data_IF_601004378670
#
_entry.id   IF_601004378670
#
_cell.length_a   1.000
_cell.length_b   1.000
_cell.length_c   1.000
_cell.angle_alpha   90.00
_cell.angle_beta   90.00
_cell.angle_gamma   90.00
#
_symmetry.space_group_name_H-M   'P 1'
#
loop_
_entity.id
_entity.type
_entity.pdbx_description
1 polymer ?
#
# COMPACT_ATOMS: atom_id res chain seq x y z
N UNK A 1 62.73 45.98 1.63
CA UNK A 1 61.54 47.57 2.37
C UNK A 1 60.43 47.65 0.80
N UNK A 2 59.41 47.12 0.90
CA UNK A 2 58.30 46.66 1.62
C UNK A 2 57.27 45.67 1.12
N UNK A 3 56.50 44.71 1.75
CA UNK A 3 55.80 43.62 0.78
C UNK A 3 54.76 43.83 0.24
N UNK A 4 54.19 43.47 -0.40
CA UNK A 4 52.65 42.55 -0.80
C UNK A 4 52.08 41.70 -0.79
N UNK A 5 51.22 42.06 -0.09
CA UNK A 5 50.15 41.19 0.66
C UNK A 5 49.30 39.73 0.04
N UNK A 6 49.23 38.80 1.18
CA UNK A 6 48.18 37.92 0.92
C UNK A 6 47.04 38.10 0.72
N UNK A 7 45.80 38.12 0.10
CA UNK A 7 44.70 38.52 0.01
C UNK A 7 43.61 36.85 0.28
N UNK A 8 43.52 36.92 1.67
CA UNK A 8 42.37 35.53 1.63
C UNK A 8 40.91 35.71 1.41
N UNK A 9 40.58 34.57 0.01
CA UNK A 9 39.35 34.89 -0.11
C UNK A 9 39.01 32.84 0.51
N UNK A 10 37.98 33.41 1.65
CA UNK A 10 36.69 32.16 2.01
C UNK A 10 36.09 31.65 0.77
N UNK A 11 36.31 30.53 0.74
CA UNK A 11 35.31 29.67 0.33
C UNK A 11 34.26 28.98 1.33
N UNK A 12 33.57 29.94 1.65
CA UNK A 12 32.38 28.81 2.67
C UNK A 12 31.85 27.54 2.06
N UNK A 13 31.70 26.67 3.07
CA UNK A 13 31.59 25.55 2.13
C UNK A 13 30.15 25.22 3.38
N UNK A 14 29.19 25.28 2.49
CA UNK A 14 27.78 25.04 3.84
C UNK A 14 27.37 23.34 2.92
N UNK A 15 27.03 23.06 4.28
CA UNK A 15 27.18 21.92 4.99
C UNK A 15 26.18 21.14 4.63
N UNK A 16 25.45 21.63 3.45
CA UNK A 16 23.80 20.66 2.88
C UNK A 16 24.14 20.01 2.05
N UNK A 17 25.20 19.27 1.66
CA UNK A 17 25.03 18.62 0.46
C UNK A 17 25.75 16.90 0.90
N UNK A 18 26.03 17.10 2.20
CA UNK A 18 26.48 15.54 2.52
C UNK A 18 25.34 14.52 2.64
N UNK A 19 24.26 14.90 3.39
CA UNK A 19 23.01 14.08 3.66
C UNK A 19 22.21 12.58 2.30
N UNK A 20 22.22 13.93 1.79
CA UNK A 20 21.82 12.88 0.11
C UNK A 20 22.95 12.48 -0.78
N UNK A 21 24.33 12.51 -0.29
CA UNK A 21 25.12 11.46 -0.89
C UNK A 21 25.10 10.30 -0.08
N UNK A 22 24.64 10.55 1.48
CA UNK A 22 24.67 9.08 1.97
C UNK A 22 23.61 8.33 1.54
N UNK A 23 22.30 8.82 1.06
CA UNK A 23 21.62 7.74 0.49
C UNK A 23 21.40 7.42 -0.82
N UNK A 24 21.91 7.65 -1.74
CA UNK A 24 22.59 6.99 -2.94
C UNK A 24 23.66 5.95 -2.84
N UNK A 25 24.44 6.41 -1.65
CA UNK A 25 25.57 5.44 -1.43
C UNK A 25 24.93 4.29 -0.62
N UNK A 26 24.17 4.25 0.58
CA UNK A 26 23.28 3.38 1.13
C UNK A 26 22.38 2.14 0.31
N UNK A 27 21.85 2.89 -0.80
CA UNK A 27 20.95 1.69 -1.80
C UNK A 27 22.38 0.59 -2.07
N UNK A 28 23.57 0.44 -2.11
CA UNK A 28 24.52 -0.89 -2.32
C UNK A 28 24.57 -1.55 -1.47
N UNK A 29 24.21 -1.29 -0.12
CA UNK A 29 24.97 -1.80 1.22
C UNK A 29 23.14 -2.12 2.27
N UNK A 30 22.21 -2.63 1.58
CA UNK A 30 21.31 -2.94 2.15
C UNK A 30 21.61 -4.01 3.43
N UNK A 31 21.43 -3.95 4.77
CA UNK A 31 21.78 -5.29 5.31
C UNK A 31 20.37 -5.25 5.73
N UNK A 32 20.13 -6.81 5.43
CA UNK A 32 19.24 -7.55 5.89
C UNK A 32 18.22 -6.62 6.75
N UNK A 33 16.57 -6.74 6.41
CA UNK A 33 15.27 -5.79 7.42
C UNK A 33 16.15 -5.33 8.82
N UNK A 34 16.77 -4.46 8.59
CA UNK A 34 17.81 -3.98 9.53
C UNK A 34 16.57 -3.62 10.87
N UNK A 35 16.38 -4.27 12.40
CA UNK A 35 16.42 -4.16 13.38
C UNK A 35 16.05 -2.88 13.39
N UNK A 36 14.80 -2.29 13.32
CA UNK A 36 14.23 -0.68 14.08
C UNK A 36 14.49 -0.98 15.71
N UNK A 37 15.51 0.24 15.83
CA UNK A 37 15.24 0.54 17.52
C UNK A 37 14.19 1.80 17.48
N UNK A 38 12.87 0.69 17.83
CA UNK A 38 11.24 0.84 18.40
C UNK A 38 11.59 0.48 19.81
N UNK A 39 11.73 1.40 20.92
CA UNK A 39 11.62 1.05 22.13
C UNK A 39 10.79 2.34 22.83
N UNK A 40 10.00 2.88 21.68
CA UNK A 40 9.58 3.77 21.99
C UNK A 40 7.90 3.64 22.99
N UNK A 41 7.49 3.88 23.76
CA UNK A 41 6.26 4.20 24.47
C UNK A 41 5.11 4.48 23.43
N UNK A 42 4.92 3.64 23.02
CA UNK A 42 3.63 3.96 22.01
C UNK A 42 2.15 4.91 22.82
N UNK A 43 2.44 5.90 23.51
CA UNK A 43 1.52 6.64 23.97
C UNK A 43 0.60 7.43 23.00
N UNK A 44 -0.51 6.97 22.85
CA UNK A 44 -1.93 7.26 22.34
C UNK A 44 -2.13 8.69 22.81
N UNK A 45 -1.24 9.67 21.57
CA UNK A 45 -1.98 11.02 21.69
C UNK A 45 -3.05 10.67 20.72
N UNK A 46 -4.74 11.61 21.83
CA UNK A 46 -5.43 11.40 21.14
C UNK A 46 -5.31 11.77 19.68
N UNK A 47 -5.83 11.08 18.87
CA UNK A 47 -5.91 11.18 17.41
C UNK A 47 -7.35 12.00 17.67
N UNK A 48 -7.48 13.43 16.53
CA UNK A 48 -8.08 14.02 16.23
C UNK A 48 -8.72 13.27 14.58
N UNK A 49 -9.85 12.38 14.47
CA UNK A 49 -10.17 12.63 12.93
C UNK A 49 -9.81 13.82 11.51
N UNK A 50 -9.21 13.59 10.44
CA UNK A 50 -8.88 14.54 9.88
C UNK A 50 -9.76 15.28 9.06
N UNK A 51 -11.14 14.42 8.99
CA UNK A 51 -12.51 14.56 8.02
C UNK A 51 -13.57 14.52 9.17
N UNK A 52 -14.92 14.90 8.49
CA UNK A 52 -16.53 14.65 9.46
C UNK A 52 -16.66 12.91 10.01
N UNK A 53 -16.56 12.52 11.16
CA UNK A 53 -17.17 11.42 11.64
C UNK A 53 -18.85 11.22 12.18
N UNK A 54 -19.84 11.44 10.79
CA UNK A 54 -21.27 11.41 11.24
C UNK A 54 -21.01 9.90 12.01
N UNK A 55 -22.26 10.15 13.18
CA UNK A 55 -23.05 9.51 13.84
C UNK A 55 -22.84 7.44 13.42
N UNK A 56 -23.04 6.99 13.74
CA UNK A 56 -23.34 5.19 13.48
C UNK A 56 -24.57 5.39 12.64
N UNK A 57 -25.82 5.81 12.96
CA UNK A 57 -27.02 5.22 12.25
C UNK A 57 -27.14 6.82 11.06
N UNK A 58 -26.71 7.75 11.53
CA UNK A 58 -26.03 8.92 10.25
C UNK A 58 -25.41 7.93 9.28
N UNK A 59 -24.37 7.03 9.83
CA UNK A 59 -23.64 6.31 8.64
C UNK A 59 -23.99 5.33 7.81
N UNK A 60 -24.51 4.26 8.48
CA UNK A 60 -25.65 3.40 8.10
C UNK A 60 -26.22 3.47 7.27
N UNK A 61 -27.16 5.13 7.57
CA UNK A 61 -28.21 5.84 6.01
C UNK A 61 -27.23 5.93 4.99
N UNK A 62 -26.18 5.97 4.84
CA UNK A 62 -25.45 6.57 3.84
C UNK A 62 -24.96 5.10 3.01
N UNK A 63 -24.78 4.11 3.86
CA UNK A 63 -24.55 2.93 3.69
C UNK A 63 -25.83 2.55 2.40
N UNK A 64 -24.93 1.59 1.18
CA UNK A 64 -26.28 0.97 0.69
C UNK A 64 -27.03 -0.05 1.58
N UNK A 65 -28.21 -0.02 1.28
CA UNK A 65 -29.23 -1.32 2.21
C UNK A 65 -28.97 -2.69 1.69
N UNK A 66 -28.55 -2.91 3.52
CA UNK A 66 -28.28 -4.49 3.79
C UNK A 66 -29.45 -5.40 3.97
N UNK A 67 -28.94 -6.39 3.51
CA UNK A 67 -29.74 -7.85 3.59
C UNK A 67 -29.54 -8.58 4.90
N UNK A 68 -28.59 -7.91 5.53
CA UNK A 68 -28.38 -8.79 7.03
C UNK A 68 -27.42 -7.73 7.57
N UNK A 69 -27.74 -7.43 8.64
CA UNK A 69 -27.09 -7.13 9.36
C UNK A 69 -27.39 -5.35 9.25
N UNK A 70 -26.73 -4.13 9.34
CA UNK A 70 -27.23 -2.87 8.85
C UNK A 70 -27.90 -2.04 10.18
N UNK A 71 -27.24 -2.26 11.30
CA UNK A 71 -27.28 -1.96 12.72
C UNK A 71 -26.38 -1.40 13.85
N UNK A 72 -26.23 -0.90 14.88
CA UNK A 72 -25.65 -0.90 15.71
C UNK A 72 -24.04 0.11 15.44
N UNK A 73 -22.93 -0.20 16.00
CA UNK A 73 -21.60 0.47 16.34
C UNK A 73 -20.33 0.36 14.87
N UNK A 74 -20.35 1.52 14.04
CA UNK A 74 -19.61 0.86 13.33
C UNK A 74 -18.02 2.16 13.28
N UNK A 75 -17.21 0.97 12.22
CA UNK A 75 -15.86 1.37 13.14
C UNK A 75 -15.73 2.90 12.46
N UNK A 76 -14.92 3.69 12.94
CA UNK A 76 -14.73 5.04 12.54
C UNK A 76 -14.37 5.31 11.48
N UNK A 77 -13.30 4.45 10.80
CA UNK A 77 -13.03 4.40 9.73
C UNK A 77 -13.97 3.53 8.49
N UNK A 78 -15.04 2.91 8.76
CA UNK A 78 -16.14 3.11 7.92
C UNK A 78 -16.69 4.42 8.01
N UNK A 79 -17.34 5.25 9.43
CA UNK A 79 -17.86 6.08 9.42
C UNK A 79 -16.91 7.46 8.96
N UNK A 80 -15.65 7.61 8.40
CA UNK A 80 -14.86 8.10 7.56
C UNK A 80 -15.19 8.38 5.98
N UNK A 81 -15.12 7.02 5.48
CA UNK A 81 -15.44 6.74 4.16
C UNK A 81 -17.05 6.99 3.53
N UNK A 82 -17.87 7.12 4.49
CA UNK A 82 -18.93 6.37 4.22
C UNK A 82 -19.90 8.13 3.40
N UNK A 83 -19.58 9.17 3.58
CA UNK A 83 -19.96 10.23 3.20
C UNK A 83 -19.38 10.77 1.60
N UNK A 84 -18.24 9.44 1.32
CA UNK A 84 -17.46 10.11 0.15
C UNK A 84 -17.89 9.12 -0.93
N UNK A 85 -17.74 7.94 -0.06
CA UNK A 85 -17.45 6.44 -0.95
C UNK A 85 -18.25 5.40 -0.28
N UNK A 86 -20.04 5.73 -0.39
CA UNK A 86 -20.41 4.72 0.68
C UNK A 86 -20.57 3.17 -0.15
N UNK A 87 -20.18 2.93 -1.51
CA UNK A 87 -20.54 1.32 -1.50
C UNK A 87 -19.11 0.93 -1.46
N UNK A 88 -18.04 1.99 -1.67
CA UNK A 88 -16.09 1.25 -0.86
C UNK A 88 -16.64 1.05 0.40
N UNK A 89 -17.19 1.85 0.49
CA UNK A 89 -16.95 1.54 2.58
C UNK A 89 -17.79 0.29 3.19
N UNK A 90 -18.83 0.00 1.89
CA UNK A 90 -19.43 -1.29 2.19
C UNK A 90 -19.00 -2.98 2.00
N UNK A 91 -18.11 -2.42 0.90
CA UNK A 91 -17.19 -3.39 0.31
C UNK A 91 -16.37 -3.75 1.31
N UNK A 92 -15.60 -2.43 1.92
CA UNK A 92 -14.51 -2.78 2.92
C UNK A 92 -15.08 -3.16 4.28
N UNK A 93 -15.73 -2.94 4.75
CA UNK A 93 -16.66 -3.96 5.59
C UNK A 93 -16.69 -5.70 5.46
N UNK A 94 -16.98 -5.80 4.05
CA UNK A 94 -16.72 -7.00 3.82
C UNK A 94 -15.00 -7.59 4.07
N UNK A 95 -14.43 -6.86 2.99
CA UNK A 95 -12.97 -6.88 3.09
C UNK A 95 -12.21 -7.43 4.75
N UNK A 96 -12.59 -6.11 5.46
CA UNK A 96 -12.41 -5.86 6.92
C UNK A 96 -12.70 -7.42 7.38
N UNK A 97 -13.88 -7.98 7.57
CA UNK A 97 -14.71 -9.27 7.89
C UNK A 97 -13.90 -10.45 7.25
N UNK A 98 -13.96 -10.45 6.40
CA UNK A 98 -12.41 -11.66 5.22
C UNK A 98 -11.41 -11.37 6.18
N UNK A 99 -10.48 -10.72 5.95
CA UNK A 99 -9.27 -10.50 6.70
C UNK A 99 -9.03 -10.67 8.47
N UNK A 100 -10.52 -10.74 9.43
CA UNK A 100 -10.52 -10.77 10.87
C UNK A 100 -11.21 -12.10 11.20
N UNK A 101 -11.52 -13.02 10.25
CA UNK A 101 -12.54 -14.01 10.14
C UNK A 101 -12.16 -15.17 9.16
N UNK A 102 -11.58 -15.04 8.52
CA UNK A 102 -11.31 -16.34 7.44
C UNK A 102 -9.85 -16.17 7.64
N UNK A 103 -9.06 -14.94 6.77
CA UNK A 103 -7.98 -14.56 6.16
C UNK A 103 -6.48 -15.98 6.85
N UNK A 104 -6.85 -16.22 7.94
CA UNK A 104 -5.59 -17.92 8.43
C UNK A 104 -6.60 -18.32 9.74
N UNK A 105 -6.31 -19.57 9.10
CA UNK A 105 -6.92 -20.92 10.12
C UNK A 105 -6.98 -20.65 11.36
N UNK A 106 -6.17 -19.99 11.84
CA UNK A 106 -5.45 -20.43 13.54
C UNK A 106 -6.14 -18.86 13.54
N UNK A 107 -7.41 -18.40 14.87
CA UNK A 107 -7.55 -16.97 14.70
C UNK A 107 -6.41 -16.26 15.94
N UNK A 108 -5.59 -17.15 16.43
CA UNK A 108 -4.61 -16.29 17.60
C UNK A 108 -3.56 -16.00 16.33
N UNK A 109 -3.11 -16.61 15.94
CA UNK A 109 -1.90 -16.23 15.11
C UNK A 109 -2.08 -15.33 14.13
N UNK A 110 -3.52 -15.40 13.26
CA UNK A 110 -4.01 -14.35 13.05
C UNK A 110 -3.80 -12.52 13.34
N UNK A 111 -4.17 -12.89 15.09
CA UNK A 111 -4.37 -11.72 15.65
C UNK A 111 -2.88 -11.55 15.85
N UNK A 112 -2.03 -12.36 16.35
CA UNK A 112 -0.81 -12.14 16.56
C UNK A 112 0.01 -11.48 15.10
N UNK A 113 -0.24 -11.97 14.13
CA UNK A 113 0.43 -11.14 13.16
C UNK A 113 0.00 -9.98 12.58
N UNK A 114 -1.66 -9.39 12.49
CA UNK A 114 -2.06 -8.41 12.37
C UNK A 114 -1.36 -7.20 13.31
N UNK A 115 -0.71 -7.94 14.73
CA UNK A 115 -0.61 -6.78 15.63
C UNK A 115 1.01 -6.59 15.58
N UNK A 116 1.66 -7.43 14.56
CA UNK A 116 3.19 -7.15 14.34
C UNK A 116 3.05 -6.24 12.94
N UNK A 117 2.24 -6.31 12.35
CA UNK A 117 2.20 -5.50 11.45
C UNK A 117 1.63 -3.87 11.68
N UNK A 118 0.96 -3.47 12.43
CA UNK A 118 0.64 -2.65 13.07
C UNK A 118 1.46 -1.87 13.82
N UNK A 119 2.27 -2.99 14.52
CA UNK A 119 3.64 -2.72 15.66
C UNK A 119 4.20 -1.94 14.56
N UNK A 120 4.80 -2.55 13.59
CA UNK A 120 5.81 -1.61 12.40
C UNK A 120 5.18 -0.32 11.64
N UNK A 121 4.16 -0.45 11.99
CA UNK A 121 3.64 0.74 10.78
C UNK A 121 3.17 2.02 12.25
N UNK A 122 2.95 1.38 13.69
CA UNK A 122 3.00 2.27 14.69
C UNK A 122 1.82 2.87 14.81
N UNK A 123 0.42 1.77 14.47
CA UNK A 123 -0.62 2.03 14.39
C UNK A 123 -1.70 1.98 15.74
N UNK A 124 -1.71 2.71 16.60
CA UNK A 124 -1.95 2.23 17.62
C UNK A 124 -3.74 1.51 17.56
N UNK A 125 -4.86 2.04 16.77
CA UNK A 125 -6.07 1.42 16.62
C UNK A 125 -5.58 -0.20 16.12
N UNK A 126 -5.20 0.17 15.29
CA UNK A 126 -4.82 -1.36 14.77
C UNK A 126 -4.29 -2.08 15.43
N UNK A 127 -3.01 -1.95 16.32
CA UNK A 127 -2.88 -2.60 17.65
C UNK A 127 -3.83 -3.16 18.94
N UNK A 128 -4.50 -2.04 19.04
CA UNK A 128 -5.69 -2.28 20.14
C UNK A 128 -6.70 -3.44 19.79
N UNK A 129 -7.10 -3.07 18.08
CA UNK A 129 -7.89 -3.74 17.45
C UNK A 129 -7.22 -5.29 17.32
N UNK A 130 -6.42 -5.51 17.03
CA UNK A 130 -5.48 -6.69 17.29
C UNK A 130 -5.53 -7.53 18.55
N UNK A 131 -5.12 -7.14 19.41
CA UNK A 131 -5.59 -7.13 20.85
C UNK A 131 -6.78 -7.87 21.31
N UNK A 132 -7.82 -6.73 21.11
CA UNK A 132 -9.06 -7.15 21.35
C UNK A 132 -9.07 -8.83 19.99
N UNK A 133 -9.01 -8.67 19.09
CA UNK A 133 -9.44 -9.95 17.91
C UNK A 133 -8.63 -10.92 18.59
N UNK A 134 -7.35 -11.02 19.58
CA UNK A 134 -6.62 -11.93 20.50
C UNK A 134 -7.55 -12.48 21.25
N UNK A 135 -7.64 -11.25 22.30
CA UNK A 135 -8.61 -11.86 23.42
C UNK A 135 -10.11 -12.79 22.96
N UNK A 136 -10.40 -12.28 22.11
CA UNK A 136 -11.48 -12.87 21.25
C UNK A 136 -11.45 -14.32 20.88
N UNK A 137 -10.37 -14.47 20.62
CA UNK A 137 -9.35 -15.72 20.04
C UNK A 137 -9.45 -16.49 21.51
N UNK A 138 -9.34 -16.34 22.52
CA UNK A 138 -9.33 -16.69 23.82
C UNK A 138 -7.61 -17.01 23.88
N UNK A 139 -6.83 -16.31 23.23
CA UNK A 139 -5.14 -16.02 23.64
C UNK A 139 -5.47 -15.49 25.33
N UNK A 140 -4.24 -15.88 26.55
CA UNK A 140 -4.30 -15.38 27.61
C UNK A 140 -3.55 -14.28 27.78
N UNK A 141 -3.54 -13.30 29.03
CA UNK A 141 -3.24 -12.10 28.73
C UNK A 141 -1.66 -12.25 28.79
N UNK A 142 -1.10 -13.76 29.46
CA UNK A 142 0.15 -13.87 29.16
C UNK A 142 0.88 -13.86 28.08
N UNK A 143 0.20 -14.27 27.42
CA UNK A 143 0.47 -14.26 25.61
C UNK A 143 0.41 -13.13 25.08
N UNK A 144 -0.11 -12.17 25.15
CA UNK A 144 -0.80 -11.09 24.99
C UNK A 144 0.76 -9.96 25.74
N UNK A 145 1.42 -10.14 26.75
CA UNK A 145 1.89 -9.52 27.41
C UNK A 145 3.24 -9.92 26.49
N UNK A 146 3.06 -11.23 26.13
CA UNK A 146 4.71 -11.73 25.57
C UNK A 146 4.03 -11.20 24.04
N UNK A 147 3.69 -11.00 23.46
CA UNK A 147 3.54 -10.29 22.20
C UNK A 147 4.05 -8.53 22.29
N UNK A 148 2.83 -8.25 23.03
CA UNK A 148 3.18 -6.81 23.14
C UNK A 148 5.00 -6.47 23.39
N UNK A 149 5.46 -7.41 24.41
CA UNK A 149 6.73 -6.89 25.03
C UNK A 149 7.64 -7.40 23.92
N UNK A 150 7.82 -7.48 22.48
CA UNK A 150 8.20 -7.18 21.57
C UNK A 150 8.98 -8.29 21.05
N UNK A 151 10.19 -8.33 20.04
CA UNK A 151 11.16 -9.47 19.70
C UNK A 151 11.80 -9.95 20.64
N UNK A 152 11.84 -9.47 21.72
CA UNK A 152 13.10 -10.16 22.51
C UNK A 152 12.17 -11.03 23.33
N UNK A 153 10.98 -11.17 23.41
CA UNK A 153 9.94 -11.67 24.17
C UNK A 153 9.28 -12.83 23.18
N UNK A 154 9.30 -12.83 21.72
CA UNK A 154 8.64 -13.74 20.92
C UNK A 154 9.44 -15.25 20.86
N UNK A 155 8.53 -16.31 21.12
CA UNK A 155 8.75 -17.42 21.49
C UNK A 155 8.89 -18.14 19.68
N UNK A 156 9.92 -19.05 19.75
CA UNK A 156 10.92 -19.46 18.65
C UNK A 156 9.94 -19.75 17.73
N UNK A 157 8.12 -20.49 18.83
CA UNK A 157 7.56 -20.86 18.05
C UNK A 157 6.75 -19.88 16.38
N UNK A 158 6.60 -18.55 17.14
CA UNK A 158 5.80 -17.26 16.38
C UNK A 158 7.10 -16.86 15.33
N UNK A 159 8.83 -16.89 16.09
CA UNK A 159 9.78 -16.22 15.53
C UNK A 159 9.56 -15.43 13.81
N UNK A 160 9.94 -16.71 13.64
CA UNK A 160 9.68 -16.71 12.19
C UNK A 160 8.75 -16.33 11.01
N UNK A 161 7.46 -16.80 11.92
CA UNK A 161 6.04 -15.65 11.02
C UNK A 161 5.97 -14.53 11.24
N UNK A 162 6.45 -13.79 12.47
CA UNK A 162 6.82 -12.94 13.18
C UNK A 162 7.63 -11.68 12.02
N UNK A 163 8.57 -12.22 11.93
CA UNK A 163 10.00 -11.77 11.10
C UNK A 163 9.55 -11.64 9.72
N UNK A 164 8.84 -12.78 9.19
CA UNK A 164 8.12 -12.84 7.98
C UNK A 164 7.16 -11.13 7.52
N UNK A 165 6.33 -11.54 8.45
CA UNK A 165 5.51 -9.83 8.20
C UNK A 165 5.91 -8.55 8.58
N UNK A 166 6.94 -8.73 9.82
CA UNK A 166 8.23 -7.61 9.68
C UNK A 166 8.51 -7.31 8.86
N UNK A 167 9.10 -8.36 8.19
CA UNK A 167 10.19 -7.81 6.27
C UNK A 167 8.86 -7.21 5.20
N UNK A 168 7.92 -7.87 5.41
CA UNK A 168 7.16 -7.58 4.54
C UNK A 168 6.43 -6.26 4.46
N UNK A 169 6.16 -5.60 5.98
CA UNK A 169 5.70 -4.37 6.27
C UNK A 169 6.95 -3.31 5.77
N UNK A 170 8.30 -3.55 6.73
CA UNK A 170 9.08 -2.65 6.11
C UNK A 170 9.69 -2.46 5.30
N UNK A 171 10.49 -3.34 4.88
CA UNK A 171 11.26 -3.57 3.65
C UNK A 171 11.07 -5.14 2.75
N UNK A 172 10.07 -5.35 2.32
CA UNK A 172 9.53 -6.36 1.55
C UNK A 172 10.49 -6.36 0.35
N UNK A 173 10.78 -5.81 -0.21
CA UNK A 173 11.94 -6.24 -1.36
C UNK A 173 13.17 -6.91 -0.84
N UNK A 174 13.43 -6.42 0.38
CA UNK A 174 14.78 -7.20 1.24
C UNK A 174 14.03 -8.64 1.75
N UNK A 175 13.08 -9.00 1.34
CA UNK A 175 12.93 -10.43 2.11
C UNK A 175 13.68 -11.47 2.13
N UNK A 176 14.54 -11.84 2.71
CA UNK A 176 15.20 -13.25 2.88
C UNK A 176 14.46 -14.55 2.45
N UNK A 177 15.13 -15.03 1.40
CA UNK A 177 14.31 -16.03 0.50
C UNK A 177 14.71 -17.08 1.66
N UNK A 178 15.47 -17.48 2.28
CA UNK A 178 15.90 -18.66 3.94
C UNK A 178 14.47 -18.13 4.45
N UNK A 179 14.12 -16.81 5.28
CA UNK A 179 13.44 -16.52 6.16
C UNK A 179 11.84 -17.25 5.12
N UNK A 180 11.68 -16.65 3.94
CA UNK A 180 10.17 -17.26 3.34
C UNK A 180 10.43 -19.08 3.18
N UNK A 181 11.60 -20.10 3.01
CA UNK A 181 11.39 -20.75 2.71
C UNK A 181 11.40 -21.73 3.88
N UNK A 182 11.92 -21.22 5.10
CA UNK A 182 11.63 -21.34 6.65
C UNK A 182 9.99 -21.64 6.75
N UNK A 183 9.40 -20.59 6.95
CA UNK A 183 8.22 -20.53 7.13
C UNK A 183 7.18 -21.40 6.28
N UNK A 184 7.55 -21.40 4.91
CA UNK A 184 7.04 -22.12 3.55
C UNK A 184 6.83 -23.82 4.06
N UNK A 185 7.82 -24.30 4.73
CA UNK A 185 8.24 -25.13 5.41
C UNK A 185 7.57 -25.89 6.67
N UNK A 186 7.42 -24.83 7.00
CA UNK A 186 6.63 -24.88 8.46
C UNK A 186 4.78 -24.74 8.56
N UNK A 187 4.84 -24.14 7.44
CA UNK A 187 2.92 -23.59 7.73
C UNK A 187 2.22 -24.08 5.92
N UNK A 188 3.30 -24.82 4.97
CA UNK A 188 2.58 -24.67 3.64
C UNK A 188 2.40 -23.70 2.76
N UNK A 189 2.93 -23.94 1.77
CA UNK A 189 2.34 -23.10 0.50
C UNK A 189 1.21 -22.11 0.71
N UNK A 190 -0.33 -22.68 1.18
CA UNK A 190 -1.27 -21.87 1.04
C UNK A 190 -1.32 -21.16 2.45
N UNK A 191 -1.02 -21.71 3.39
CA UNK A 191 -0.57 -20.72 4.74
C UNK A 191 0.32 -19.60 4.39
N UNK A 192 1.38 -19.72 4.10
CA UNK A 192 2.46 -18.84 3.89
C UNK A 192 1.73 -17.53 3.05
N UNK A 193 1.23 -17.63 1.64
CA UNK A 193 0.58 -17.08 0.64
C UNK A 193 -0.46 -16.19 1.78
N UNK A 194 -1.21 -16.68 2.87
CA UNK A 194 -2.52 -15.85 3.18
C UNK A 194 -1.38 -14.95 4.10
N UNK A 195 -0.42 -15.45 5.24
CA UNK A 195 0.32 -14.48 5.74
C UNK A 195 0.93 -13.22 4.84
N UNK A 196 1.40 -13.55 4.18
CA UNK A 196 1.55 -12.56 2.72
C UNK A 196 0.74 -11.54 2.46
N UNK A 197 -0.75 -12.02 2.30
CA UNK A 197 -2.09 -11.43 2.08
C UNK A 197 -2.34 -10.40 3.02
N UNK A 198 -2.16 -11.30 4.65
CA UNK A 198 -2.32 -10.41 5.95
C UNK A 198 -1.52 -9.11 6.03
N UNK A 199 -0.22 -9.41 5.95
CA UNK A 199 0.40 -7.92 5.94
C UNK A 199 0.31 -7.59 4.69
N UNK A 200 -0.43 -7.46 3.53
CA UNK A 200 -0.82 -6.65 2.65
C UNK A 200 -1.92 -5.51 2.97
N UNK A 201 -3.16 -6.57 3.34
CA UNK A 201 -4.32 -6.01 4.28
C UNK A 201 -3.67 -5.04 5.39
N UNK A 202 -2.72 -5.38 6.22
CA UNK A 202 -2.40 -4.66 7.40
C UNK A 202 -1.96 -3.05 7.09
N UNK A 203 -1.15 -3.84 6.06
CA UNK A 203 -0.44 -2.18 5.25
C UNK A 203 -1.04 -1.27 4.31
N UNK A 204 -2.48 -1.70 3.76
CA UNK A 204 -3.13 -0.67 3.62
C UNK A 204 -4.30 -0.20 4.87
N UNK A 205 -4.97 -1.17 5.66
CA UNK A 205 -5.64 -0.55 6.48
C UNK A 205 -5.25 0.58 7.50
N UNK A 206 -3.82 0.32 8.26
CA UNK A 206 -3.02 1.45 8.83
C UNK A 206 -2.66 2.25 8.88
N UNK A 207 -2.21 2.58 7.24
CA UNK A 207 -2.39 3.75 6.20
C UNK A 207 -3.86 4.69 6.11
N UNK A 208 -5.09 3.99 6.13
CA UNK A 208 -5.63 4.58 5.90
C UNK A 208 -6.45 5.32 7.21
N UNK A 209 -5.88 4.39 8.49
CA UNK A 209 -6.05 4.79 10.17
C UNK A 209 -5.35 5.80 10.19
N UNK A 210 -4.12 6.08 9.68
CA UNK A 210 -3.21 7.02 10.43
C UNK A 210 -2.98 8.28 9.26
N UNK A 211 -3.17 8.08 8.02
CA UNK A 211 -3.49 8.82 7.03
C UNK A 211 -4.33 10.22 7.59
N UNK A 212 -5.60 9.56 7.87
CA UNK A 212 -7.14 10.49 8.31
C UNK A 212 -7.35 10.33 10.13
N UNK A 213 -5.73 10.26 10.74
CA UNK A 213 -6.39 10.69 11.71
C UNK A 213 -6.86 9.80 12.73
N UNK A 214 -7.29 8.99 12.53
CA UNK A 214 -8.85 7.73 12.93
C UNK A 214 -8.58 7.59 14.08
N UNK A 215 -9.52 8.61 15.44
CA UNK A 215 -9.76 7.86 16.18
C UNK A 215 -9.98 6.19 16.25
N UNK A 216 -9.90 5.34 18.13
CA UNK A 216 -10.61 4.14 18.31
C UNK A 216 -11.73 4.65 19.21
N UNK A 217 -12.65 3.25 18.20
CA UNK A 217 -14.20 3.87 19.11
C UNK A 217 -13.82 3.95 20.72
N UNK A 218 -14.75 4.69 21.38
CA UNK A 218 -14.86 5.25 22.68
C UNK A 218 -15.12 3.78 23.44
N UNK A 219 -16.09 3.12 22.86
CA UNK A 219 -16.06 1.38 24.32
C UNK A 219 -15.31 0.41 23.58
N UNK A 220 -14.12 1.57 22.73
CA UNK A 220 -12.85 -0.09 22.09
C UNK A 220 -12.94 -0.90 21.01
N UNK A 221 -12.09 -1.65 20.75
CA UNK A 221 -11.88 -2.06 19.20
C UNK A 221 -13.20 -2.51 18.95
N UNK A 222 -13.97 -2.56 18.11
CA UNK A 222 -15.22 -3.73 17.70
C UNK A 222 -14.81 -4.67 16.91
N UNK A 223 -15.63 -5.87 17.44
CA UNK A 223 -16.06 -7.00 16.55
C UNK A 223 -15.81 -6.49 14.91
N UNK A 224 -15.37 -7.61 13.85
CA UNK A 224 -15.09 -7.37 12.55
C UNK A 224 -16.42 -7.62 12.23
N UNK A 225 -17.08 -6.23 11.16
CA UNK A 225 -19.00 -6.19 11.25
C UNK A 225 -19.25 -7.01 9.89
N UNK A 226 -20.29 -7.89 10.31
CA UNK A 226 -20.68 -8.66 8.79
C UNK A 226 -22.02 -8.38 8.58
N UNK A 227 -21.92 -7.46 7.56
CA UNK A 227 -22.72 -7.06 6.71
C UNK A 227 -23.26 -7.40 5.15
N UNK A 228 -24.01 -8.45 4.24
CA UNK A 228 -24.52 -8.22 3.79
C UNK A 228 -25.13 -7.35 2.85
N UNK A 229 -24.86 -6.67 1.70
CA UNK A 229 -25.88 -6.07 1.04
C UNK A 229 -26.48 -6.17 0.12
N UNK A 230 -27.48 -5.63 -0.65
CA UNK A 230 -28.40 -6.05 -1.82
C UNK A 230 -27.80 -6.04 -2.49
N UNK A 231 -28.15 -7.07 -3.76
CA UNK A 231 -27.19 -7.51 -4.82
C UNK A 231 -27.17 -6.26 -5.60
N UNK A 232 -26.15 -6.84 -6.70
CA UNK A 232 -25.99 -5.07 -7.49
C UNK A 232 -25.78 -4.51 -7.10
N UNK A 233 -25.28 -3.90 -5.66
CA UNK A 233 -25.08 -2.67 -4.97
C UNK A 233 -23.30 -2.44 -5.13
N UNK A 234 -22.96 -3.79 -4.93
CA UNK A 234 -21.28 -3.88 -5.11
C UNK A 234 -20.67 -4.59 -6.80
N UNK A 235 -19.69 -3.68 -7.26
CA UNK A 235 -18.92 -4.13 -8.50
C UNK A 235 -18.01 -5.31 -8.37
N UNK A 236 -18.70 -6.90 -9.22
CA UNK A 236 -18.21 -8.26 -9.12
C UNK A 236 -17.49 -8.02 -10.12
N UNK A 237 -18.25 -7.67 -11.51
CA UNK A 237 -17.75 -7.76 -12.87
C UNK A 237 -16.21 -7.06 -13.17
N UNK A 238 -15.24 -7.54 -13.22
CA UNK A 238 -13.99 -6.42 -13.57
C UNK A 238 -14.50 -5.55 -14.52
N UNK A 239 -13.73 -4.54 -14.17
CA UNK A 239 -14.07 -3.02 -14.54
C UNK A 239 -12.87 -2.36 -15.07
N UNK A 240 -13.02 -1.64 -16.11
CA UNK A 240 -11.72 -1.16 -16.30
C UNK A 240 -12.55 -0.34 -16.67
N UNK A 241 -12.14 0.99 -15.94
CA UNK A 241 -12.41 2.89 -16.43
C UNK A 241 -12.24 2.86 -17.63
N UNK A 242 -13.31 3.64 -18.46
CA UNK A 242 -13.02 4.34 -20.05
C UNK A 242 -11.75 5.19 -19.69
N UNK A 243 -10.87 5.56 -21.05
CA UNK A 243 -9.91 6.47 -20.57
C UNK A 243 -10.44 7.84 -20.39
N UNK A 244 -10.45 8.00 -19.15
CA UNK A 244 -10.88 10.11 -18.35
C UNK A 244 -9.98 10.74 -19.36
N UNK A 245 -10.11 11.41 -20.19
CA UNK A 245 -9.49 12.90 -20.50
C UNK A 245 -8.19 12.65 -20.70
N UNK A 246 -7.76 12.97 -22.23
CA UNK A 246 -6.38 13.02 -22.34
C UNK A 246 -5.75 14.12 -21.85
N UNK A 247 -4.68 13.76 -20.61
CA UNK A 247 -3.96 15.27 -20.13
C UNK A 247 -3.49 15.49 -21.15
N UNK A 248 -3.97 16.37 -21.87
CA UNK A 248 -2.53 17.49 -22.09
C UNK A 248 -0.96 17.49 -21.12
N UNK A 249 -0.78 16.42 -21.30
CA UNK A 249 0.61 16.43 -20.31
C UNK A 249 0.92 18.43 -20.76
N UNK A 250 0.91 19.01 -19.64
CA UNK A 250 1.17 20.60 -19.73
C UNK A 250 2.87 20.35 -20.38
N UNK A 251 2.93 21.16 -21.68
CA UNK A 251 4.50 20.96 -22.05
C UNK A 251 5.35 21.53 -21.31
N UNK A 252 5.76 20.42 -20.28
CA UNK A 252 6.97 19.80 -19.43
C UNK A 252 7.92 19.64 -19.89
N UNK A 253 7.80 19.10 -21.66
CA UNK A 253 8.13 19.15 -22.86
C UNK A 253 8.26 20.71 -23.22
N UNK A 254 8.82 21.32 -22.30
CA UNK A 254 9.67 22.37 -23.08
C UNK A 254 10.49 22.02 -24.12
N UNK A 255 10.61 22.64 -24.97
CA UNK A 255 11.37 22.38 -26.20
C UNK A 255 13.11 22.91 -25.58
N UNK A 256 13.64 23.21 -23.99
CA UNK A 256 14.61 22.82 -23.50
C UNK A 256 15.28 21.53 -23.72
N UNK A 257 16.26 21.14 -24.26
CA UNK A 257 17.58 21.04 -24.15
C UNK A 257 18.37 21.78 -23.16
N UNK A 258 17.74 21.94 -22.28
CA UNK A 258 18.18 22.37 -21.22
C UNK A 258 19.35 21.01 -20.90
N UNK A 259 20.59 21.13 -20.25
CA UNK A 259 21.96 19.99 -20.06
C UNK A 259 21.31 18.90 -19.26
N UNK A 260 20.92 18.16 -20.22
CA UNK A 260 21.00 16.60 -19.49
C UNK A 260 22.33 16.26 -18.76
N UNK A 261 22.53 16.84 -17.32
CA UNK A 261 23.00 16.11 -16.94
C UNK A 261 23.76 14.45 -16.95
N UNK A 262 25.03 13.47 -16.75
CA UNK A 262 24.56 12.28 -16.81
C UNK A 262 24.39 11.96 -15.55
N UNK A 263 24.14 12.44 -14.47
CA UNK A 263 23.63 11.94 -13.10
C UNK A 263 22.06 11.43 -13.72
N UNK A 264 21.25 12.17 -13.94
CA UNK A 264 19.89 11.60 -14.24
C UNK A 264 19.84 10.82 -15.33
N UNK A 265 20.72 10.13 -16.07
CA UNK A 265 20.89 9.41 -17.57
C UNK A 265 20.96 7.93 -16.32
N UNK A 266 21.99 7.96 -14.95
CA UNK A 266 21.91 7.04 -14.97
C UNK A 266 21.30 6.36 -14.26
N UNK A 267 20.17 7.39 -13.23
CA UNK A 267 19.37 6.60 -12.15
C UNK A 267 18.23 5.92 -13.26
N UNK A 268 17.85 6.32 -14.19
CA UNK A 268 16.77 5.84 -15.09
C UNK A 268 17.45 4.51 -15.50
N UNK A 269 19.14 4.76 -15.87
CA UNK A 269 19.39 3.30 -16.45
C UNK A 269 19.22 1.83 -15.63
N UNK A 270 19.57 2.50 -13.85
CA UNK A 270 19.43 1.75 -13.00
C UNK A 270 18.19 0.79 -12.66
N UNK A 271 16.98 1.59 -12.68
CA UNK A 271 15.38 1.61 -12.65
C UNK A 271 15.23 0.34 -13.86
N UNK A 272 15.89 0.45 -15.14
CA UNK A 272 15.51 -0.28 -16.22
C UNK A 272 16.30 -1.53 -16.28
N UNK A 273 17.58 -1.34 -15.19
CA UNK A 273 18.05 -2.69 -15.43
C UNK A 273 17.24 -3.19 -13.94
N UNK A 274 16.96 -2.94 -12.99
CA UNK A 274 16.11 -3.78 -12.09
C UNK A 274 14.73 -4.14 -12.60
N UNK A 275 14.57 -3.34 -13.48
CA UNK A 275 13.05 -3.90 -13.98
C UNK A 275 13.18 -5.12 -14.67
N UNK A 276 14.34 -5.10 -15.69
CA UNK A 276 15.16 -6.70 -16.26
C UNK A 276 15.45 -7.75 -15.59
N UNK A 277 16.02 -7.03 -14.37
CA UNK A 277 16.10 -8.55 -13.45
C UNK A 277 15.24 -9.18 -12.80
N UNK A 278 14.15 -8.27 -12.25
CA UNK A 278 12.67 -8.55 -11.93
C UNK A 278 12.12 -9.45 -12.88
N UNK A 279 12.15 -9.12 -14.64
CA UNK A 279 11.56 -10.22 -15.56
C UNK A 279 11.85 -11.51 -15.44
N UNK A 280 13.15 -11.74 -14.77
CA UNK A 280 13.78 -12.90 -14.62
C UNK A 280 13.57 -13.43 -13.07
N UNK A 281 13.17 -13.05 -12.31
CA UNK A 281 13.31 -13.29 -10.98
C UNK A 281 12.49 -14.77 -11.22
N UNK A 282 12.54 -15.87 -10.19
CA UNK A 282 11.73 -16.91 -9.84
C UNK A 282 10.82 -16.58 -8.33
N UNK A 283 9.63 -16.75 -8.78
CA UNK A 283 8.67 -16.58 -7.28
C UNK A 283 8.94 -17.64 -6.45
N UNK A 284 8.33 -17.07 -5.60
CA UNK A 284 8.61 -17.84 -3.93
C UNK A 284 8.18 -19.16 -3.80
N UNK A 285 6.41 -18.98 -4.30
CA UNK A 285 5.67 -20.32 -4.97
C UNK A 285 5.36 -19.93 -6.39
N UNK A 286 4.98 -21.32 -6.55
CA UNK A 286 4.64 -22.11 -8.06
C UNK A 286 3.18 -20.75 -8.49
N UNK A 287 3.12 -20.63 -9.97
CA UNK A 287 2.31 -19.81 -10.15
C UNK A 287 0.88 -20.65 -10.48
N UNK A 288 0.23 -20.17 -10.27
CA UNK A 288 -1.47 -21.34 -10.72
C UNK A 288 -1.51 -20.67 -12.12
N UNK A 289 -2.24 -21.98 -12.43
CA UNK A 289 -2.84 -21.55 -14.02
C UNK A 289 -4.30 -21.25 -14.01
N UNK A 290 -4.57 -20.26 -14.79
CA UNK A 290 -5.90 -19.92 -14.71
C UNK A 290 -7.33 -20.67 -14.63
N UNK A 291 -7.18 -22.32 -15.27
CA UNK A 291 -8.22 -22.83 -14.87
C UNK A 291 -8.10 -23.44 -13.64
N UNK A 292 -7.00 -23.49 -13.04
CA UNK A 292 -7.25 -23.64 -10.74
C UNK A 292 -7.78 -22.52 -10.58
N UNK A 293 -7.31 -21.60 -10.87
CA UNK A 293 -7.64 -20.12 -10.60
C UNK A 293 -9.75 -19.73 -10.74
N UNK A 294 -9.97 -20.31 -11.60
CA UNK A 294 -10.93 -20.23 -12.30
C UNK A 294 -12.03 -20.39 -11.75
N UNK A 295 -11.71 -21.79 -11.26
CA UNK A 295 -12.54 -22.84 -10.72
C UNK A 295 -13.26 -22.59 -9.56
N UNK A 296 -12.59 -21.55 -8.48
CA UNK A 296 -12.83 -21.00 -7.17
C UNK A 296 -13.36 -19.83 -7.60
N UNK A 297 -13.79 -19.14 -8.47
CA UNK A 297 -13.93 -18.15 -8.65
C UNK A 297 -15.89 -17.55 -9.09
N UNK A 298 -16.37 -16.68 -8.34
CA UNK A 298 -17.79 -16.51 -9.08
C UNK A 298 -18.18 -16.35 -10.53
N UNK A 299 -18.46 -16.67 -11.43
CA UNK A 299 -19.22 -16.85 -12.43
C UNK A 299 -18.71 -14.89 -13.14
N UNK A 300 -19.20 -14.38 -12.45
CA UNK A 300 -19.02 -13.20 -13.32
C UNK A 300 -17.49 -12.74 -13.08
N UNK A 301 -16.68 -13.24 -11.64
CA UNK A 301 -15.00 -12.47 -12.10
C UNK A 301 -14.61 -13.54 -13.35
N UNK A 302 -14.74 -14.91 -13.01
CA UNK A 302 -14.49 -15.81 -14.51
C UNK A 302 -14.44 -15.84 -15.75
N UNK A 303 -15.52 -14.96 -15.71
CA UNK A 303 -15.96 -14.58 -17.77
C UNK A 303 -14.35 -13.95 -18.42
N UNK A 304 -13.56 -13.52 -17.92
CA UNK A 304 -12.48 -13.28 -18.66
C UNK A 304 -11.04 -13.81 -18.14
N UNK A 305 -10.02 -14.63 -18.39
CA UNK A 305 -8.92 -15.07 -18.35
C UNK A 305 -8.14 -13.42 -18.00
N UNK A 306 -7.27 -14.33 -16.87
CA UNK A 306 -6.65 -13.02 -16.67
C UNK A 306 -4.96 -13.64 -17.01
N UNK A 307 -4.35 -12.82 -17.64
CA UNK A 307 -2.71 -13.10 -17.76
C UNK A 307 -2.04 -12.43 -16.77
N UNK A 308 -1.96 -11.76 -15.58
CA UNK A 308 -1.38 -11.27 -14.42
C UNK A 308 -0.91 -12.19 -13.22
N UNK A 309 0.25 -12.18 -13.16
CA UNK A 309 0.62 -13.10 -12.54
C UNK A 309 0.34 -12.57 -11.10
N UNK A 310 -0.03 -11.38 -10.63
CA UNK A 310 -0.07 -11.49 -9.13
C UNK A 310 -2.09 -11.86 -9.05
N UNK A 311 -2.65 -11.58 -9.97
CA UNK A 311 -4.02 -12.25 -9.85
C UNK A 311 -4.15 -13.64 -9.56
N UNK A 312 -3.37 -14.07 -10.76
CA UNK A 312 -3.29 -16.22 -10.44
C UNK A 312 -2.56 -16.31 -9.37
N UNK A 313 -1.96 -15.58 -8.53
CA UNK A 313 -1.26 -15.99 -7.30
C UNK A 313 -2.36 -15.48 -5.79
N UNK A 314 -2.62 -14.38 -6.20
CA UNK A 314 -3.56 -14.18 -4.87
C UNK A 314 -4.83 -14.69 -5.03
N UNK A 315 -5.51 -15.26 -6.11
CA UNK A 315 -6.66 -16.13 -6.14
C UNK A 315 -6.47 -17.50 -6.02
N UNK A 316 -5.75 -18.12 -6.57
CA UNK A 316 -5.18 -19.21 -6.35
C UNK A 316 -5.01 -19.64 -5.24
N UNK A 317 -4.22 -18.75 -4.29
CA UNK A 317 -3.69 -19.48 -3.12
C UNK A 317 -4.92 -18.70 -1.99
N UNK A 318 -5.40 -18.19 -2.21
CA UNK A 318 -6.17 -17.20 -1.04
C UNK A 318 -7.68 -16.63 -1.48
N UNK A 319 -8.25 -17.08 -2.41
CA UNK A 319 -9.41 -16.78 -3.23
C UNK A 319 -10.84 -16.05 -2.37
N UNK A 320 -11.01 -16.60 -1.34
CA UNK A 320 -11.72 -15.82 0.12
C UNK A 320 -10.89 -14.95 0.49
N UNK A 321 -9.81 -14.50 0.56
CA UNK A 321 -9.47 -13.05 0.73
C UNK A 321 -9.50 -12.48 -0.49
N UNK A 322 -9.45 -12.79 -1.46
CA UNK A 322 -9.19 -11.65 -2.93
C UNK A 322 -9.96 -11.48 -3.39
N UNK A 323 -11.27 -12.26 -3.52
CA UNK A 323 -12.66 -11.94 -3.80
C UNK A 323 -12.96 -10.68 -3.45
N UNK A 324 -13.11 -10.54 -1.80
CA UNK A 324 -13.49 -9.29 -1.22
C UNK A 324 -12.33 -8.13 -1.55
N UNK A 325 -11.41 -8.74 -1.66
CA UNK A 325 -9.78 -7.41 -2.24
C UNK A 325 -10.36 -7.09 -3.92
N UNK A 326 -10.89 -7.66 -4.31
CA UNK A 326 -11.01 -7.28 -5.75
C UNK A 326 -12.63 -6.38 -6.01
N UNK A 327 -13.40 -6.82 -5.24
CA UNK A 327 -15.10 -6.16 -5.05
C UNK A 327 -15.24 -4.88 -4.56
N UNK A 328 -13.73 -4.59 -3.61
CA UNK A 328 -13.74 -3.28 -2.79
C UNK A 328 -13.15 -2.42 -3.68
N UNK A 329 -12.19 -3.09 -4.91
CA UNK A 329 -11.04 -2.22 -5.55
C UNK A 329 -12.00 -1.68 -7.44
N UNK A 330 -12.57 -2.62 -7.21
CA UNK A 330 -13.71 -2.22 -8.49
C UNK A 330 -14.79 -2.01 -8.28
N UNK A 331 -15.86 -1.60 -6.59
CA UNK A 331 -16.21 -0.90 -6.55
C UNK A 331 -16.16 0.36 -6.45
N UNK A 332 -15.03 0.67 -5.56
CA UNK A 332 -14.26 2.26 -5.62
C UNK A 332 -13.80 2.39 -6.99
N UNK A 333 -13.26 2.11 -8.03
CA UNK A 333 -13.69 2.45 -9.56
C UNK A 333 -14.71 2.91 -10.24
N UNK A 334 -15.43 1.73 -9.90
CA UNK A 334 -17.04 2.08 -10.43
C UNK A 334 -17.88 2.58 -9.43
N UNK A 335 -17.48 3.69 -8.39
CA UNK A 335 -18.15 4.79 -7.81
C UNK A 335 -17.78 6.03 -7.92
N UNK A 336 -16.46 5.94 -8.00
CA UNK A 336 -15.21 6.98 -8.36
C UNK A 336 -13.99 6.78 -9.65
N UNK A 337 -14.67 6.81 -10.68
CA UNK A 337 -13.90 6.51 -11.90
C UNK A 337 -12.59 7.56 -11.96
N UNK A 338 -11.39 7.52 -11.33
CA UNK A 338 -11.10 8.85 -11.33
C UNK A 338 -9.18 8.51 -12.89
N UNK A 339 -8.77 9.32 -12.86
CA UNK A 339 -7.64 9.72 -13.98
C UNK A 339 -6.98 9.09 -13.89
N UNK A 340 -6.53 7.94 -14.50
CA UNK A 340 -5.69 7.04 -14.97
C UNK A 340 -4.25 7.13 -14.79
N UNK A 341 -4.06 8.20 -15.77
CA UNK A 341 -2.52 8.69 -15.64
C UNK A 341 -2.07 9.92 -13.86
N UNK A 342 -3.05 9.92 -13.56
CA UNK A 342 -2.27 10.68 -12.37
C UNK A 342 -2.50 9.46 -11.16
N UNK A 343 -3.72 8.41 -11.55
CA UNK A 343 -3.71 7.19 -10.44
C UNK A 343 -1.91 6.60 -10.70
N UNK A 344 -2.11 6.02 -11.51
CA UNK A 344 -0.33 5.62 -12.13
C UNK A 344 0.83 6.50 -11.78
N UNK A 345 0.94 7.70 -12.11
CA UNK A 345 1.87 8.69 -11.65
C UNK A 345 2.28 8.51 -10.08
N UNK A 346 1.00 8.88 -8.98
CA UNK A 346 1.08 8.04 -7.92
C UNK A 346 1.31 7.01 -7.41
N UNK A 347 0.99 5.51 -7.53
CA UNK A 347 1.45 4.60 -7.94
C UNK A 347 2.62 4.50 -7.67
N UNK A 348 3.10 5.36 -9.17
CA UNK A 348 4.90 5.17 -9.18
C UNK A 348 5.70 5.33 -8.18
N UNK A 349 5.39 6.90 -7.95
CA UNK A 349 6.22 7.17 -6.58
C UNK A 349 5.86 6.57 -5.29
N UNK A 350 5.30 5.97 -5.32
CA UNK A 350 5.21 4.79 -3.96
C UNK A 350 5.71 3.78 -4.17
N UNK A 351 5.36 3.00 -5.54
CA UNK A 351 6.50 1.53 -6.04
C UNK A 351 7.68 2.23 -5.70
N UNK A 352 8.12 3.12 -6.41
CA UNK A 352 9.56 3.78 -6.08
C UNK A 352 10.28 3.96 -4.96
N UNK A 353 9.51 4.62 -3.59
CA UNK A 353 9.59 4.60 -2.82
C UNK A 353 9.77 3.57 -1.41
N UNK A 354 8.88 2.24 -1.89
CA UNK A 354 9.00 1.08 -1.64
C UNK A 354 10.41 0.27 -1.98
N UNK A 355 10.45 0.29 -3.64
CA UNK A 355 11.38 -0.12 -4.08
C UNK A 355 10.68 -1.50 -5.06
N UNK A 356 9.69 -1.87 -4.94
CA UNK A 356 8.76 -2.30 -5.81
C UNK A 356 8.88 -2.43 -7.40
N UNK A 357 10.12 -3.82 -7.83
CA UNK A 357 10.12 -3.51 -9.12
C UNK A 357 9.19 -4.06 -10.50
N UNK A 358 8.36 -5.28 -9.53
CA UNK A 358 7.51 -5.72 -10.33
C UNK A 358 6.24 -4.42 -10.77
N UNK A 359 5.65 -4.12 -9.48
CA UNK A 359 4.54 -3.04 -9.41
C UNK A 359 4.75 -1.40 -10.29
N UNK A 360 6.73 -1.14 -10.31
CA UNK A 360 6.57 0.29 -10.83
C UNK A 360 6.76 -0.44 -13.03
N UNK A 361 7.03 -1.27 -13.41
CA UNK A 361 6.96 -2.17 -14.88
C UNK A 361 5.80 -2.55 -14.99
N UNK A 362 4.40 -2.56 -14.36
CA UNK A 362 2.61 -2.55 -14.42
C UNK A 362 2.45 -1.44 -14.54
N UNK A 363 3.33 0.09 -13.73
CA UNK A 363 2.87 1.65 -13.99
C UNK A 363 2.81 1.67 -15.40
N UNK A 364 4.56 0.82 -16.04
CA UNK A 364 4.85 1.78 -17.22
C UNK A 364 3.42 1.36 -18.40
N UNK A 365 3.46 -0.18 -18.30
CA UNK A 365 2.42 -1.09 -19.04
C UNK A 365 0.99 -0.27 -19.08
N UNK A 366 0.63 0.37 -17.98
CA UNK A 366 -0.27 0.94 -17.81
C UNK A 366 -1.07 2.50 -18.20
N UNK A 367 0.21 3.20 -18.21
CA UNK A 367 0.79 4.65 -18.01
C UNK A 367 0.48 4.32 -20.55
N UNK A 368 1.13 3.47 -21.14
CA UNK A 368 1.21 3.35 -22.54
C UNK A 368 -0.24 2.57 -22.61
N UNK A 369 -1.11 1.48 -22.21
CA UNK A 369 -2.87 1.40 -22.09
C UNK A 369 -3.31 2.99 -22.00
N UNK A 370 -2.92 3.40 -21.09
CA UNK A 370 -3.93 5.19 -20.98
C UNK A 370 -3.71 5.96 -22.25
N UNK A 371 -2.96 5.63 -23.38
CA UNK A 371 -2.36 6.32 -24.59
C UNK A 371 -1.22 7.07 -24.88
N UNK A 372 -0.53 7.04 -23.64
CA UNK A 372 0.96 7.21 -23.88
C UNK A 372 1.87 6.20 -24.81
N UNK A 373 2.77 7.08 -25.92
CA UNK A 373 3.64 6.61 -26.31
C UNK A 373 4.89 6.00 -25.10
N UNK A 374 5.34 5.12 -25.87
CA UNK A 374 6.75 4.75 -24.74
C UNK A 374 8.25 5.46 -24.95
N UNK A 375 8.10 6.23 -25.93
CA UNK A 375 8.96 7.65 -25.20
C UNK A 375 8.48 8.39 -24.10
N UNK A 376 7.34 8.86 -24.52
CA UNK A 376 6.55 10.09 -23.84
C UNK A 376 6.88 9.41 -22.03
N UNK A 377 6.35 7.57 -22.16
CA UNK A 377 6.42 7.14 -20.46
C UNK A 377 8.13 7.21 -19.96
N UNK A 378 9.10 7.05 -20.87
CA UNK A 378 10.11 6.55 -20.61
C UNK A 378 10.40 8.21 -20.12
N UNK A 379 10.42 9.46 -20.54
CA UNK A 379 10.61 10.78 -20.13
C UNK A 379 10.13 11.05 -19.08
N UNK A 380 8.73 10.83 -18.86
CA UNK A 380 7.81 10.80 -17.35
C UNK A 380 8.45 10.08 -16.05
N UNK A 381 8.77 9.09 -16.59
CA UNK A 381 9.42 8.17 -15.43
C UNK A 381 10.68 8.90 -14.74
N UNK A 382 11.13 9.39 -16.13
CA UNK A 382 12.79 9.84 -15.68
C UNK A 382 12.50 10.88 -15.16
N UNK A 383 11.80 11.74 -15.19
CA UNK A 383 11.48 13.19 -14.47
C UNK A 383 11.29 12.35 -12.88
N UNK A 384 10.11 11.52 -12.57
CA UNK A 384 9.88 11.11 -11.50
C UNK A 384 11.01 10.75 -10.68
N UNK A 385 11.88 10.08 -11.31
CA UNK A 385 12.68 9.27 -10.85
C UNK A 385 14.23 9.84 -10.11
N UNK A 386 13.89 11.21 -10.35
CA UNK A 386 15.07 11.96 -10.63
C UNK A 386 14.82 13.29 -9.10
N UNK A 387 13.84 12.75 -8.47
CA UNK A 387 12.66 13.84 -7.44
C UNK A 387 12.88 15.03 -7.79
N UNK A 388 12.87 15.27 -9.01
CA UNK A 388 12.80 16.74 -9.64
C UNK A 388 11.24 16.82 -10.40
N UNK A 389 10.29 17.49 -9.64
CA UNK A 389 8.84 17.44 -10.07
C UNK A 389 8.59 18.77 -10.44
N UNK A 390 9.61 19.51 -11.08
CA UNK A 390 9.84 21.01 -11.43
C UNK A 390 8.51 21.48 -12.15
N UNK A 391 8.29 20.50 -13.36
CA UNK A 391 7.80 20.15 -14.61
C UNK A 391 5.98 19.92 -14.37
N UNK A 392 5.60 19.35 -13.23
CA UNK A 392 3.97 19.06 -12.75
C UNK A 392 3.37 20.25 -12.32
N UNK A 393 2.17 19.92 -12.70
CA UNK A 393 1.14 21.35 -11.47
C UNK A 393 1.43 20.93 -10.17
N UNK A 394 1.35 22.16 -9.58
CA UNK A 394 1.33 22.28 -7.91
C UNK A 394 0.82 21.26 -7.43
N UNK A 395 -0.61 21.17 -7.73
CA UNK A 395 -1.70 19.78 -7.00
C UNK A 395 -0.81 18.37 -6.87
N UNK A 396 -0.59 18.46 -8.43
CA UNK A 396 0.32 16.87 -8.58
C UNK A 396 1.47 16.62 -7.71
N UNK A 397 2.34 18.10 -7.34
CA UNK A 397 3.29 17.78 -6.70
C UNK A 397 3.21 17.55 -5.32
N UNK A 398 2.48 18.08 -4.64
CA UNK A 398 2.08 17.93 -3.34
C UNK A 398 1.03 16.60 -3.24
N UNK A 399 0.51 16.01 -4.62
CA UNK A 399 -0.05 14.84 -4.12
C UNK A 399 1.01 13.55 -4.04
N UNK A 400 2.17 13.68 -4.30
CA UNK A 400 3.15 13.15 -4.68
C UNK A 400 3.93 13.19 -3.41
N UNK A 401 4.00 14.17 -2.83
CA UNK A 401 4.71 14.77 -1.57
C UNK A 401 4.13 13.43 0.01
N UNK A 402 2.46 13.74 -0.60
CA UNK A 402 1.55 12.96 -0.25
C UNK A 402 1.73 11.51 -0.41
N UNK A 403 2.09 10.72 -1.37
CA UNK A 403 1.95 9.70 -1.64
C UNK A 403 3.38 8.81 -1.25
N UNK A 404 4.58 9.66 -1.63
CA UNK A 404 5.59 9.21 -0.72
C UNK A 404 5.53 9.38 1.01
N UNK A 405 5.03 10.43 1.67
CA UNK A 405 5.20 10.49 2.98
C UNK A 405 4.08 9.19 3.93
N UNK A 406 2.29 8.80 3.01
CA UNK A 406 1.95 7.94 3.37
C UNK A 406 2.84 7.01 3.10
N UNK A 407 3.30 6.59 2.52
CA UNK A 407 4.68 4.95 2.25
C UNK A 407 5.80 4.75 3.17
N UNK A 408 5.92 6.20 3.30
CA UNK A 408 7.57 5.61 4.24
C UNK A 408 6.56 6.20 5.74
N UNK A 409 6.53 6.96 5.62
CA UNK A 409 6.50 7.43 7.33
C UNK A 409 4.79 7.65 7.47
N UNK A 410 3.63 7.09 7.32
CA UNK A 410 2.63 7.33 7.78
C UNK A 410 1.94 7.68 8.72
N UNK A 411 2.62 7.61 9.99
CA UNK A 411 2.35 8.05 11.54
C UNK A 411 2.96 9.54 11.47
N UNK A 412 3.43 10.45 10.82
CA UNK A 412 4.25 11.72 10.35
C UNK A 412 2.66 12.18 9.91
N UNK A 413 1.89 11.53 9.09
CA UNK A 413 0.54 12.48 8.60
C UNK A 413 -0.27 13.22 9.66
N UNK A 414 -0.54 14.51 8.68
CA UNK A 414 -1.51 15.56 9.45
C UNK A 414 -2.47 15.89 8.54
N UNK A 415 -3.44 16.35 10.01
CA UNK A 415 -4.84 16.93 9.17
C UNK A 415 -4.36 17.72 7.93
N UNK A 416 -3.33 18.80 7.80
CA UNK A 416 -2.83 19.63 6.56
C UNK A 416 -2.34 18.93 5.35
N UNK A 417 -2.32 17.90 5.53
CA UNK A 417 -1.59 16.81 4.31
C UNK A 417 -2.57 16.40 3.60
N UNK A 418 -4.08 15.83 4.21
CA UNK A 418 -5.05 15.35 3.68
C UNK A 418 -5.88 16.68 3.58
N UNK A 419 -5.85 17.77 4.18
CA UNK A 419 -6.65 19.19 3.70
C UNK A 419 -6.15 19.74 2.71
N UNK A 420 -4.52 19.72 2.73
CA UNK A 420 -4.46 20.50 1.43
C UNK A 420 -5.13 19.54 0.14
N UNK A 421 -5.02 18.11 0.34
CA UNK A 421 -5.00 16.78 -1.01
C UNK A 421 -6.89 17.16 -1.24
N UNK A 422 -8.15 17.74 -0.15
CA UNK A 422 -8.62 17.87 -0.23
C UNK A 422 -9.21 19.71 -0.68
N UNK A 423 -8.53 20.13 -0.87
CA UNK A 423 -8.35 21.92 -1.31
C UNK A 423 -8.15 21.78 -3.14
N UNK A 424 -7.12 20.87 -3.47
CA UNK A 424 -6.60 20.94 -4.50
C UNK A 424 -7.56 20.14 -5.47
N UNK A 425 -8.08 19.06 -4.65
CA UNK A 425 -9.00 18.28 -5.71
C UNK A 425 -10.47 17.86 -5.41
N UNK A 426 -10.78 18.93 -4.07
CA UNK A 426 -12.20 18.51 -3.88
C UNK A 426 -12.62 17.16 -2.27
N UNK A 427 -12.76 17.57 -1.83
CA UNK A 427 -13.27 16.25 -0.29
C UNK A 427 -13.49 15.28 -0.58
N UNK A 428 -14.29 15.02 -1.81
CA UNK A 428 -14.63 13.05 -1.93
C UNK A 428 -13.78 12.87 -3.13
N UNK A 429 -13.21 13.90 -4.19
CA UNK A 429 -11.98 13.67 -4.49
C UNK A 429 -10.60 12.91 -4.01
N UNK A 430 -10.46 13.63 -3.83
CA UNK A 430 -9.57 13.58 -2.21
C UNK A 430 -9.31 12.57 -1.38
N UNK A 431 -10.93 12.20 -0.82
CA UNK A 431 -10.43 10.65 -0.62
C UNK A 431 -10.79 9.66 -1.24
N UNK A 432 -10.95 9.77 -2.44
CA UNK A 432 -11.00 8.92 -3.36
C UNK A 432 -9.73 8.26 -3.57
N UNK A 433 -8.75 9.63 -4.09
CA UNK A 433 -7.49 9.07 -4.39
C UNK A 433 -6.29 8.97 -3.08
N UNK A 434 -6.99 9.30 -2.02
CA UNK A 434 -6.44 8.94 -1.00
C UNK A 434 -6.64 7.39 -0.50
N UNK A 435 -8.04 7.22 -0.90
CA UNK A 435 -8.18 5.59 -0.63
C UNK A 435 -7.51 4.92 -1.56
N UNK A 436 -7.10 5.38 -3.01
CA UNK A 436 -6.60 4.87 -4.37
C UNK A 436 -4.83 4.57 -3.73
N UNK A 437 -4.26 5.36 -3.24
CA UNK A 437 -3.16 5.91 -2.23
C UNK A 437 -2.76 4.41 -1.09
N UNK A 438 -3.90 4.30 -0.26
CA UNK A 438 -3.63 3.44 0.54
C UNK A 438 -3.68 2.22 -0.47
N UNK A 439 -4.37 1.58 -1.62
CA UNK A 439 -4.68 0.26 -2.24
C UNK A 439 -3.30 -0.11 -2.60
N UNK A 440 -2.74 1.13 -3.18
CA UNK A 440 -1.40 0.70 -3.83
C UNK A 440 0.16 -0.18 -2.83
N UNK A 441 -0.42 0.18 -1.33
CA UNK A 441 0.37 -0.17 -0.62
C UNK A 441 -0.14 -1.92 -0.23
N UNK A 442 -1.19 -2.59 -0.25
CA UNK A 442 -1.66 -3.49 -0.57
C UNK A 442 -0.74 -4.18 -1.98
N UNK A 443 -1.11 -3.75 -2.74
CA UNK A 443 -0.05 -4.45 -3.97
C UNK A 443 1.47 -4.82 -3.71
N UNK A 444 1.82 -3.90 -3.10
CA UNK A 444 3.40 -3.67 -3.53
C UNK A 444 3.53 -4.85 -2.33
N UNK A 445 3.12 -5.05 -1.22
CA UNK A 445 3.66 -6.35 -0.33
C UNK A 445 3.55 -7.54 -1.35
N UNK A 446 2.35 -8.05 -1.66
CA UNK A 446 2.18 -9.36 -2.51
C UNK A 446 3.23 -9.45 -3.66
N UNK A 447 3.50 -8.38 -4.44
CA UNK A 447 4.50 -8.07 -5.27
C UNK A 447 6.03 -9.28 -4.76
N UNK A 448 6.09 -8.15 -3.95
CA UNK A 448 7.50 -8.64 -3.33
C UNK A 448 8.17 -9.45 -2.69
N UNK A 449 6.68 -9.99 -1.84
CA UNK A 449 6.38 -10.98 -0.65
C UNK A 449 6.65 -12.38 -1.71
N UNK A 450 6.06 -12.35 -3.16
CA UNK A 450 5.64 -13.47 -3.73
C UNK A 450 7.39 -13.34 -4.48
N UNK A 451 7.86 -12.27 -4.68
CA UNK A 451 8.87 -11.95 -6.03
C UNK A 451 8.04 -12.42 -7.44
N UNK A 452 7.19 -12.05 -7.76
CA UNK A 452 6.33 -12.18 -8.63
C UNK A 452 7.93 -11.49 -10.01
N UNK A 453 7.69 -12.38 -11.30
CA UNK A 453 8.38 -12.39 -12.29
C UNK A 453 7.50 -11.25 -13.07
N UNK A 454 7.86 -9.85 -13.19
CA UNK A 454 7.57 -8.75 -14.27
C UNK A 454 7.84 -9.60 -15.58
N UNK A 455 5.95 -9.10 -16.05
CA UNK A 455 5.38 -10.29 -17.48
C UNK A 455 6.44 -9.44 -18.63
N UNK A 456 6.89 -9.74 -19.60
CA UNK A 456 7.55 -8.93 -20.90
C UNK A 456 6.47 -8.50 -21.80
N UNK A 457 5.21 -9.01 -21.74
CA UNK A 457 4.24 -8.67 -22.54
C UNK A 457 3.39 -7.46 -21.60
N UNK A 458 2.81 -6.55 -22.49
CA UNK A 458 1.49 -5.38 -21.66
C UNK A 458 0.32 -6.21 -21.61
N UNK A 459 0.17 -7.20 -20.29
CA UNK A 459 -0.70 -7.84 -19.89
C UNK A 459 -2.16 -7.49 -19.74
N UNK A 460 -2.09 -6.16 -19.95
CA UNK A 460 -3.46 -5.20 -19.21
C UNK A 460 -4.06 -4.99 -21.14
N UNK A 461 -3.65 -5.28 -22.35
CA UNK A 461 -3.67 -5.02 -23.37
C UNK A 461 -5.08 -5.68 -23.98
#
# INVERSE_FOLDING_TARGET
>A
MTPVGFGKRGVRVTTESNDQVRSCLLASLRLPCARSETTGDFRETAMTAFVELPDDASAWRLLPETTVGGEGPLPTWARALAPHLPRTAAAMLQLDAAHRRKGLGNPILRAKLRWVVARENRCGYAMETAVADLRRAGASEESIARLVAGPDGWSEADRDSFELVRCLTIDAPSLPDDLFERVRRRFGDRTVARMVLLAAYGNFQDRWLLGLGLPLEAEGPLPPIVAEFVAGTLQLEPHTPSPARRIRLATAIGDGRGKRTSRFAEAFRELQRRLERQRGAPPRLPVPRWQEVADQLPAAMASRPTRIIWNLMTFGYAADLQIPWAIATRTHWAERPEDRILEELLFWIQTHTVGCNYCMGHCEMLLELSGLGSDEVAELLRQLANDDWTGFDPAERRAFGLARKLTGRPWELTADDFGTLATDYGPTDAMSLFWWLCRGLYMTRISDGFRLPLERENVFA
#
